data_IF_969037990018
#
_entry.id   IF_969037990018
#
_cell.length_a   1.000
_cell.length_b   1.000
_cell.length_c   1.000
_cell.angle_alpha   90.00
_cell.angle_beta   90.00
_cell.angle_gamma   90.00
#
_symmetry.space_group_name_H-M   'P 1'
#
loop_
_entity.id
_entity.type
_entity.pdbx_description
1 polymer ?
#
# COMPACT_ATOMS: atom_id res chain seq x y z
N UNK A 1 -9.27 0.50 -0.41
CA UNK A 1 -8.28 -1.02 -0.30
C UNK A 1 -8.78 -1.40 -2.21
N UNK A 2 -9.94 -1.53 -1.95
CA UNK A 2 -10.60 -2.25 -3.29
C UNK A 2 -10.23 -1.26 -4.72
N UNK A 3 -10.38 -0.35 -4.40
CA UNK A 3 -10.58 0.67 -5.59
C UNK A 3 -9.16 0.69 -6.01
N UNK A 4 -7.84 1.04 -4.83
CA UNK A 4 -6.72 0.70 -5.38
C UNK A 4 -6.07 -0.54 -5.71
N UNK A 5 -6.70 -1.53 -5.29
CA UNK A 5 -5.81 -2.98 -6.19
C UNK A 5 -6.57 -2.71 -7.63
N UNK A 6 -7.57 -2.58 -7.57
CA UNK A 6 -7.92 -2.32 -8.90
C UNK A 6 -7.33 -1.34 -9.88
N UNK A 7 -6.85 -0.02 -9.65
CA UNK A 7 -6.09 0.48 -10.27
C UNK A 7 -4.88 0.04 -10.22
N UNK A 8 -4.05 -0.71 -9.14
CA UNK A 8 -2.75 -1.16 -9.49
C UNK A 8 -2.66 -2.40 -10.47
N UNK A 9 -3.51 -3.40 -10.43
CA UNK A 9 -3.61 -4.14 -11.39
C UNK A 9 -3.66 -3.58 -12.60
N UNK A 10 -4.50 -2.45 -13.11
CA UNK A 10 -4.38 -2.10 -14.11
C UNK A 10 -2.95 -0.86 -14.72
N UNK A 11 -2.30 -0.67 -13.80
CA UNK A 11 -0.84 0.28 -13.76
C UNK A 11 0.01 -1.43 -13.81
N UNK A 12 -0.18 -2.15 -13.03
CA UNK A 12 0.93 -3.36 -13.20
C UNK A 12 0.66 -4.48 -14.40
N UNK A 13 -0.42 -3.68 -15.32
CA UNK A 13 -0.63 -5.13 -16.46
C UNK A 13 -0.72 -6.10 -15.75
N UNK A 14 -1.10 -6.67 -14.37
CA UNK A 14 -1.41 -7.96 -13.92
C UNK A 14 -3.03 -8.80 -14.72
N UNK A 15 -1.85 -10.15 -15.05
CA UNK A 15 -3.18 -10.66 -15.90
C UNK A 15 -3.94 -11.38 -14.66
N UNK A 16 -3.55 -12.10 -13.66
CA UNK A 16 -4.30 -12.08 -12.88
C UNK A 16 -4.21 -11.67 -10.90
N UNK A 17 -5.02 -12.01 -10.11
CA UNK A 17 -5.26 -11.69 -8.95
C UNK A 17 -5.98 -12.79 -7.93
N UNK A 18 -4.77 -13.25 -7.08
CA UNK A 18 -5.44 -14.56 -6.09
C UNK A 18 -5.67 -15.23 -6.43
N UNK A 19 -5.14 -15.99 -8.06
CA UNK A 19 -5.50 -17.18 -8.57
C UNK A 19 -6.40 -16.83 -9.45
N UNK A 20 -7.34 -15.63 -9.73
CA UNK A 20 -8.42 -15.63 -10.29
C UNK A 20 -7.70 -14.86 -11.62
N UNK A 21 -8.61 -14.52 -12.81
CA UNK A 21 -8.15 -13.43 -13.86
C UNK A 21 -8.67 -11.69 -13.07
N UNK A 22 -7.66 -11.02 -13.32
CA UNK A 22 -7.63 -9.79 -12.69
C UNK A 22 -8.80 -8.80 -13.88
N UNK A 23 -9.74 -7.88 -13.01
CA UNK A 23 -10.36 -7.41 -13.97
C UNK A 23 -9.86 -6.89 -14.62
N UNK A 24 -9.06 -6.11 -15.41
CA UNK A 24 -8.06 -5.44 -16.26
C UNK A 24 -8.04 -6.57 -17.48
N UNK A 25 -7.38 -8.16 -16.97
CA UNK A 25 -7.54 -9.16 -17.98
C UNK A 25 -9.27 -9.20 -18.21
N UNK A 26 -10.44 -9.59 -17.60
CA UNK A 26 -11.42 -9.73 -18.18
C UNK A 26 -12.22 -8.19 -18.64
N UNK A 27 -12.19 -7.52 -18.41
CA UNK A 27 -13.06 -6.21 -19.12
C UNK A 27 -11.98 -4.94 -19.76
N UNK A 28 -10.82 -5.43 -19.62
CA UNK A 28 -9.99 -3.87 -20.20
C UNK A 28 -9.94 -3.05 -19.27
N UNK A 29 -8.38 -2.26 -19.53
CA UNK A 29 -8.03 -1.19 -18.21
C UNK A 29 -8.72 0.04 -18.46
N UNK A 30 -9.50 0.31 -19.22
CA UNK A 30 -10.70 1.41 -19.58
C UNK A 30 -11.46 1.25 -18.27
N UNK A 31 -12.39 0.51 -18.69
CA UNK A 31 -13.37 0.05 -17.75
C UNK A 31 -13.24 -0.56 -16.52
N UNK A 32 -12.17 -1.18 -15.90
CA UNK A 32 -11.40 -1.41 -14.71
C UNK A 32 -11.14 -0.06 -14.21
N UNK A 33 -10.20 0.84 -14.86
CA UNK A 33 -10.38 1.89 -14.17
C UNK A 33 -11.46 2.89 -13.92
N UNK A 34 -12.43 2.87 -14.77
CA UNK A 34 -13.64 3.56 -14.03
C UNK A 34 -14.29 2.72 -12.71
N UNK A 35 -14.41 0.99 -12.71
CA UNK A 35 -14.59 0.51 -11.61
C UNK A 35 -13.86 1.11 -10.47
N UNK A 36 -12.41 1.29 -10.49
CA UNK A 36 -11.98 2.11 -9.30
C UNK A 36 -12.15 3.12 -8.66
N UNK A 37 -12.60 4.10 -9.97
CA UNK A 37 -12.84 5.51 -9.94
C UNK A 37 -14.33 5.75 -9.33
N UNK A 38 -15.31 4.78 -9.77
CA UNK A 38 -17.21 4.61 -8.97
C UNK A 38 -16.20 4.32 -7.68
N UNK A 39 -15.89 2.95 -7.60
CA UNK A 39 -15.67 2.57 -5.93
C UNK A 39 -14.96 3.82 -5.05
N UNK A 40 -13.74 4.83 -5.44
CA UNK A 40 -13.83 5.18 -4.57
C UNK A 40 -14.64 6.75 -4.13
N UNK A 41 -15.70 6.99 -5.33
CA UNK A 41 -16.60 7.92 -5.30
C UNK A 41 -17.70 7.17 -4.00
N UNK A 42 -17.63 6.17 -4.04
CA UNK A 42 -18.67 5.56 -3.09
C UNK A 42 -18.22 5.88 -1.74
N UNK A 43 -17.20 5.33 -1.23
CA UNK A 43 -16.06 5.15 0.08
C UNK A 43 -16.13 6.81 0.52
N UNK A 44 -15.86 7.68 -0.54
CA UNK A 44 -15.92 9.09 -0.01
C UNK A 44 -17.27 9.39 0.04
N UNK A 45 -18.30 9.14 -0.81
CA UNK A 45 -20.24 9.55 -0.21
C UNK A 45 -20.28 8.91 0.98
N UNK A 46 -19.80 7.84 1.19
CA UNK A 46 -20.24 7.26 3.03
C UNK A 46 -19.49 8.26 3.89
N UNK A 47 -18.06 8.39 3.53
CA UNK A 47 -17.26 9.04 4.69
C UNK A 47 -17.76 10.22 4.75
N UNK A 48 -18.41 11.26 3.36
CA UNK A 48 -19.14 12.42 3.45
C UNK A 48 -20.49 12.36 4.32
N UNK A 49 -20.98 10.82 4.24
CA UNK A 49 -22.32 11.31 5.36
C UNK A 49 -22.02 10.81 6.47
N UNK A 50 -20.72 10.75 6.94
CA UNK A 50 -20.88 10.82 8.27
C UNK A 50 -20.46 12.24 9.08
N UNK A 51 -20.39 13.25 8.33
CA UNK A 51 -20.49 14.68 8.85
C UNK A 51 -19.54 14.98 9.46
N UNK A 52 -18.40 14.07 9.39
CA UNK A 52 -17.04 14.14 10.52
C UNK A 52 -15.95 14.94 9.37
N UNK A 53 -16.08 16.25 9.81
CA UNK A 53 -14.34 16.86 8.72
C UNK A 53 -13.28 16.32 8.80
N UNK A 54 -12.71 16.04 9.88
CA UNK A 54 -11.79 15.19 10.54
C UNK A 54 -11.29 14.14 10.22
N UNK A 55 -12.27 12.91 10.12
CA UNK A 55 -12.08 11.52 9.58
C UNK A 55 -12.20 11.97 8.12
N UNK A 56 -13.05 12.71 7.38
CA UNK A 56 -12.63 12.70 5.67
C UNK A 56 -11.85 13.91 5.64
N UNK A 57 -10.56 14.37 6.45
CA UNK A 57 -9.35 14.67 6.11
C UNK A 57 -8.72 13.39 5.87
N UNK A 58 -8.71 13.06 7.19
CA UNK A 58 -8.01 11.50 7.47
C UNK A 58 -8.13 10.52 5.93
N UNK A 59 -8.94 10.61 5.63
CA UNK A 59 -9.02 9.89 4.59
C UNK A 59 -8.49 10.00 3.41
N UNK A 60 -9.14 11.46 3.16
CA UNK A 60 -8.35 12.17 1.94
C UNK A 60 -7.00 12.24 2.01
N UNK A 61 -6.53 12.50 3.11
CA UNK A 61 -4.40 12.31 3.73
C UNK A 61 -4.11 10.63 3.54
N UNK A 62 -4.81 10.00 3.54
CA UNK A 62 -4.59 8.45 3.41
C UNK A 62 -4.74 8.11 1.87
N UNK A 63 -5.56 8.79 0.91
CA UNK A 63 -5.10 8.79 -0.40
C UNK A 63 -4.24 9.30 -1.11
N UNK A 64 -3.91 10.31 -0.69
CA UNK A 64 -3.08 11.39 -1.02
C UNK A 64 -1.68 10.46 -0.86
N UNK A 65 -1.58 9.96 0.01
CA UNK A 65 -0.34 8.91 0.65
C UNK A 65 -0.09 8.05 -0.32
N UNK A 66 -1.26 7.57 -0.61
CA UNK A 66 -1.18 6.14 -1.67
C UNK A 66 -0.75 6.29 -3.20
N UNK A 67 -1.44 7.44 -3.14
CA UNK A 67 -0.81 7.98 -5.39
C UNK A 67 0.62 8.80 -4.78
N UNK A 68 0.59 9.16 -3.74
CA UNK A 68 2.19 9.15 -3.65
C UNK A 68 3.53 8.70 -3.19
N UNK A 69 3.24 7.35 -2.83
CA UNK A 69 3.75 6.22 -2.17
C UNK A 69 3.61 5.41 -3.81
N UNK A 70 2.45 5.45 -4.97
CA UNK A 70 2.96 4.78 -6.28
C UNK A 70 3.66 5.62 -7.35
N UNK A 71 3.65 6.89 -7.03
CA UNK A 71 4.52 8.11 -7.85
C UNK A 71 6.26 7.79 -7.63
N UNK A 72 6.21 7.66 -5.80
CA UNK A 72 7.94 7.35 -5.94
C UNK A 72 8.09 6.03 -5.92
N UNK A 73 6.93 4.61 -6.10
CA UNK A 73 7.92 3.31 -6.99
C UNK A 73 7.87 3.50 -8.62
N UNK A 74 7.25 4.56 -9.12
CA UNK A 74 7.29 4.80 -10.80
C UNK A 74 8.88 5.66 -11.07
N UNK A 75 9.02 6.43 -9.97
CA UNK A 75 10.11 7.15 -10.23
C UNK A 75 11.26 7.38 -9.39
N UNK A 76 11.45 5.85 -8.96
CA UNK A 76 12.79 5.28 -8.16
C UNK A 76 14.04 5.05 -8.99
N UNK A 77 15.05 6.09 -8.41
CA UNK A 77 16.18 5.75 -8.63
C UNK A 77 17.13 4.39 -8.90
N UNK A 78 18.15 3.98 -9.59
CA UNK A 78 19.01 3.13 -8.86
C UNK A 78 19.24 3.16 -7.36
N UNK A 79 19.90 4.06 -7.20
CA UNK A 79 20.42 4.67 -5.73
C UNK A 79 19.34 4.73 -4.45
N UNK A 80 18.20 5.34 -5.23
CA UNK A 80 17.44 5.22 -4.33
C UNK A 80 16.68 3.41 -3.82
N UNK A 81 16.89 2.92 -4.92
CA UNK A 81 16.19 1.19 -4.74
C UNK A 81 17.15 0.66 -3.83
N UNK A 82 18.22 1.04 -3.28
CA UNK A 82 18.98 0.60 -2.24
C UNK A 82 19.12 0.97 -1.02
N UNK A 83 18.11 2.37 -1.04
CA UNK A 83 18.48 3.15 0.39
C UNK A 83 17.00 2.33 1.41
N UNK A 84 17.18 1.99 2.50
CA UNK A 84 16.29 1.46 3.52
C UNK A 84 15.32 2.69 4.02
N UNK A 85 15.68 3.68 4.09
CA UNK A 85 15.21 5.46 4.45
C UNK A 85 13.95 5.57 3.55
N UNK A 86 14.53 5.32 2.17
CA UNK A 86 13.38 5.38 0.64
C UNK A 86 12.63 4.30 0.88
N UNK A 87 13.32 3.08 1.40
CA UNK A 87 12.09 2.19 1.40
C UNK A 87 10.97 2.30 2.24
N UNK A 88 11.40 2.18 3.32
CA UNK A 88 10.66 2.62 4.88
C UNK A 88 9.52 3.80 4.10
N UNK A 89 9.94 4.75 3.75
CA UNK A 89 9.00 6.30 3.31
C UNK A 89 7.95 5.75 1.95
N UNK A 90 8.72 4.62 1.23
CA UNK A 90 7.42 4.25 0.36
C UNK A 90 6.92 3.09 0.80
N UNK A 91 7.04 2.71 1.77
CA UNK A 91 6.09 1.45 2.48
C UNK A 91 5.16 2.32 3.39
N UNK A 92 5.53 3.12 3.87
CA UNK A 92 4.32 4.11 4.91
C UNK A 92 3.88 4.54 3.82
N UNK A 93 4.03 5.48 2.66
CA UNK A 93 3.30 5.98 1.92
C UNK A 93 1.81 4.86 1.37
N UNK A 94 2.61 3.61 0.61
CA UNK A 94 1.84 3.00 -0.12
C UNK A 94 1.06 2.03 0.85
N UNK A 95 1.88 1.35 2.16
CA UNK A 95 0.65 0.44 2.55
C UNK A 95 0.27 1.00 3.70
N UNK A 96 1.31 1.88 4.95
CA UNK A 96 1.07 2.10 6.23
C UNK A 96 0.04 3.15 6.36
N UNK A 97 0.15 4.24 5.86
CA UNK A 97 -0.53 5.52 6.00
C UNK A 97 -2.43 4.97 5.34
N UNK A 98 -2.22 4.07 4.92
CA UNK A 98 -3.86 3.79 5.12
C UNK A 98 -4.67 3.41 6.30
N UNK A 99 -3.65 2.21 6.68
CA UNK A 99 -3.93 1.45 8.18
C UNK A 99 -4.08 2.76 9.50
N UNK A 100 -3.11 3.56 9.32
CA UNK A 100 -2.97 4.53 10.42
C UNK A 100 -3.28 5.54 10.18
N UNK A 101 -4.28 5.89 9.34
CA UNK A 101 -5.15 6.92 9.16
C UNK A 101 -6.25 6.65 9.18
N UNK A 102 -6.96 4.83 8.83
CA UNK A 102 -8.04 4.28 9.34
C UNK A 102 -8.32 3.91 10.97
N UNK A 103 -6.97 3.79 11.46
CA UNK A 103 -7.26 3.31 13.28
C UNK A 103 -7.43 4.62 13.89
N UNK A 104 -6.94 6.00 13.49
CA UNK A 104 -6.67 7.04 13.81
C UNK A 104 -8.39 7.61 13.74
N UNK A 105 -9.37 7.39 12.61
CA UNK A 105 -10.41 7.90 12.22
C UNK A 105 -11.65 7.16 12.63
N UNK A 106 -11.44 5.90 13.26
CA UNK A 106 -11.94 5.48 13.75
C UNK A 106 -11.55 5.76 15.52
N UNK A 107 -10.61 6.00 15.88
CA UNK A 107 -10.93 6.68 17.59
C UNK A 107 -11.33 8.13 17.50
N UNK A 108 -11.45 8.59 16.44
CA UNK A 108 -11.58 10.24 16.54
C UNK A 108 -13.40 10.21 15.85
N UNK A 109 -13.98 9.33 15.40
CA UNK A 109 -15.33 8.98 15.18
C UNK A 109 -15.84 8.83 16.49
N UNK A 110 -15.01 7.48 17.05
CA UNK A 110 -15.50 7.19 18.48
C UNK A 110 -15.73 8.01 19.24
N UNK A 111 -15.57 9.41 19.59
CA UNK A 111 -15.22 10.66 20.38
C UNK A 111 -14.11 10.15 21.36
N UNK A 112 -12.81 9.73 20.80
CA UNK A 112 -11.70 9.26 21.68
C UNK A 112 -11.09 10.65 21.80
N UNK A 113 -10.16 10.58 22.71
CA UNK A 113 -9.19 12.11 23.25
C UNK A 113 -8.48 12.06 22.20
N UNK A 114 -7.49 13.34 21.88
CA UNK A 114 -6.56 13.12 20.79
C UNK A 114 -5.40 12.56 20.68
N UNK A 115 -5.23 12.27 22.03
CA UNK A 115 -4.09 11.10 22.43
C UNK A 115 -4.17 9.80 22.45
N UNK A 116 -5.51 9.04 22.58
CA UNK A 116 -5.83 7.90 22.22
C UNK A 116 -5.78 7.73 20.77
N UNK A 117 -6.13 8.59 19.72
CA UNK A 117 -6.14 8.81 18.39
C UNK A 117 -4.99 9.14 17.81
N UNK A 118 -4.19 9.34 18.52
CA UNK A 118 -2.92 9.54 18.24
C UNK A 118 -2.22 8.33 18.52
N UNK A 119 -2.27 7.50 19.55
CA UNK A 119 -1.89 6.39 19.87
C UNK A 119 -2.28 5.21 18.60
N UNK A 120 -3.38 5.29 18.52
CA UNK A 120 -4.25 4.43 17.28
C UNK A 120 -3.98 4.69 15.84
N UNK A 121 -3.06 5.76 15.26
CA UNK A 121 -2.41 6.54 14.36
C UNK A 121 -0.78 5.44 14.35
N UNK A 122 -0.52 5.81 15.33
CA UNK A 122 1.20 5.33 15.87
C UNK A 122 1.21 3.48 15.96
N UNK A 123 0.07 2.74 16.75
CA UNK A 123 0.00 1.49 16.15
C UNK A 123 -0.54 1.25 14.78
N UNK A 124 -1.42 1.83 14.11
CA UNK A 124 -1.96 1.40 12.68
C UNK A 124 -0.39 1.41 11.45
N UNK A 125 0.33 2.83 11.72
CA UNK A 125 2.29 2.83 10.95
C UNK A 125 2.68 1.83 11.40
N UNK A 126 3.14 1.50 12.35
CA UNK A 126 4.04 0.13 13.24
C UNK A 126 3.05 -1.13 12.31
N UNK A 127 2.42 -1.34 12.33
CA UNK A 127 1.54 -3.12 12.07
C UNK A 127 1.46 -2.48 10.35
N UNK A 128 1.73 -2.06 10.00
CA UNK A 128 1.32 -1.49 8.05
C UNK A 128 2.94 -1.65 7.90
N UNK A 129 3.70 -1.02 8.25
CA UNK A 129 5.09 -1.09 8.08
C UNK A 129 5.42 -2.70 8.29
N UNK A 130 5.50 -2.86 9.52
CA UNK A 130 5.20 -4.58 10.04
C UNK A 130 5.01 -5.47 8.86
N UNK A 131 3.72 -5.56 8.06
CA UNK A 131 2.88 -6.43 7.35
C UNK A 131 3.41 -6.10 6.20
N UNK A 132 3.77 -4.76 5.41
CA UNK A 132 5.02 -4.87 4.08
C UNK A 132 6.18 -5.88 4.13
N UNK A 133 6.84 -5.17 4.89
CA UNK A 133 8.26 -6.23 5.52
C UNK A 133 7.65 -7.48 5.43
N UNK A 134 7.08 -8.34 6.31
CA UNK A 134 6.89 -9.56 5.78
C UNK A 134 6.10 -10.29 4.72
N UNK A 135 5.12 -9.26 4.12
CA UNK A 135 4.74 -9.48 2.54
C UNK A 135 5.89 -9.78 1.80
N UNK A 136 6.82 -8.91 1.66
CA UNK A 136 8.19 -8.85 0.74
C UNK A 136 9.12 -10.20 1.22
N UNK A 137 9.49 -10.10 2.55
CA UNK A 137 9.77 -11.37 2.77
C UNK A 137 9.53 -12.45 2.42
N UNK A 138 8.01 -12.83 2.09
CA UNK A 138 7.57 -13.92 1.93
C UNK A 138 7.32 -14.04 0.49
N UNK A 139 7.28 -13.06 -0.68
CA UNK A 139 7.36 -13.04 -1.76
C UNK A 139 9.00 -13.54 -1.89
N UNK A 140 10.00 -13.04 -1.40
CA UNK A 140 11.13 -13.83 -1.55
C UNK A 140 11.55 -15.10 -1.17
N UNK A 141 10.79 -15.69 0.15
CA UNK A 141 11.14 -16.98 0.06
C UNK A 141 10.35 -18.06 -0.21
N UNK A 142 8.90 -17.42 -0.58
CA UNK A 142 8.06 -18.52 -1.23
C UNK A 142 8.24 -19.32 -2.64
N UNK A 143 8.09 -20.40 -2.25
CA UNK A 143 7.98 -21.08 -4.00
C UNK A 143 7.22 -20.86 -4.61
N UNK A 144 7.17 -21.16 -5.92
CA UNK A 144 5.80 -20.00 -7.22
C UNK A 144 4.59 -21.07 -6.56
N UNK A 145 4.40 -22.04 -5.85
CA UNK A 145 3.42 -23.01 -5.73
C UNK A 145 2.20 -22.30 -4.73
N UNK A 146 3.03 -21.20 -4.10
CA UNK A 146 2.16 -20.80 -2.65
C UNK A 146 2.34 -19.44 -2.47
N UNK A 147 2.40 -18.08 -3.62
CA UNK A 147 2.21 -16.63 -3.89
C UNK A 147 1.29 -16.82 -4.99
N UNK A 148 1.18 -17.64 -6.00
CA UNK A 148 -0.23 -17.03 -6.81
C UNK A 148 0.12 -16.01 -7.72
N UNK A 149 1.24 -15.18 -8.02
CA UNK A 149 1.80 -14.55 -8.91
C UNK A 149 3.53 -14.79 -9.33
N UNK A 150 3.61 -14.36 -10.61
CA UNK A 150 4.88 -14.93 -11.33
C UNK A 150 5.70 -14.21 -10.23
N UNK A 151 6.77 -14.70 -9.64
CA UNK A 151 7.72 -14.35 -8.75
C UNK A 151 8.69 -13.30 -8.49
N UNK A 152 8.75 -12.29 -9.68
CA UNK A 152 10.22 -11.67 -9.74
C UNK A 152 10.06 -9.94 -9.99
N UNK A 153 8.66 -9.31 -9.97
CA UNK A 153 8.43 -7.54 -9.91
C UNK A 153 9.16 -7.08 -9.55
N UNK A 154 8.99 -7.63 -7.80
CA UNK A 154 9.20 -6.32 -6.58
C UNK A 154 10.79 -6.88 -6.19
N UNK A 155 11.30 -7.95 -6.25
CA UNK A 155 12.39 -8.14 -5.96
C UNK A 155 14.00 -6.93 -6.13
N UNK A 156 13.92 -6.03 -6.47
CA UNK A 156 15.23 -5.10 -6.68
C UNK A 156 15.29 -4.49 -5.13
N UNK A 157 14.23 -4.06 -4.54
CA UNK A 157 14.67 -3.03 -3.28
C UNK A 157 14.56 -3.62 -1.53
N UNK A 158 14.39 -4.69 -1.30
CA UNK A 158 14.51 -5.36 -0.28
C UNK A 158 15.95 -6.27 -0.40
N UNK A 159 15.83 -6.73 -1.65
CA UNK A 159 17.11 -7.66 -1.79
C UNK A 159 18.55 -7.06 -2.11
N UNK A 160 18.34 -5.67 -2.64
CA UNK A 160 19.54 -4.68 -2.70
C UNK A 160 20.59 -4.79 -1.70
N UNK A 161 19.20 -4.36 -0.35
CA UNK A 161 19.74 -3.75 1.21
C UNK A 161 20.38 -5.19 1.61
N UNK A 162 19.65 -6.18 1.58
CA UNK A 162 19.91 -7.46 2.32
C UNK A 162 21.18 -8.44 1.85
N UNK A 163 21.55 -7.89 0.37
CA UNK A 163 22.30 -8.57 -0.13
C UNK A 163 23.89 -8.00 0.09
N UNK A 164 23.76 -6.44 -0.17
CA UNK A 164 24.39 -5.29 0.31
C UNK A 164 25.46 -5.12 1.48
N UNK A 165 24.34 -5.78 2.48
CA UNK A 165 24.55 -5.62 4.26
C UNK A 165 25.44 -7.01 4.39
N UNK A 166 24.98 -8.28 3.48
CA UNK A 166 25.20 -9.63 3.91
C UNK A 166 27.11 -9.76 3.07
N UNK A 167 26.86 -8.98 1.85
CA UNK A 167 28.62 -8.96 1.41
C UNK A 167 29.38 -7.97 2.35
N UNK A 168 29.08 -7.14 3.26
CA UNK A 168 29.53 -6.42 3.88
C UNK A 168 30.55 -6.86 5.25
N UNK A 169 29.48 -8.54 5.83
CA UNK A 169 30.04 -9.31 6.95
C UNK A 169 30.93 -10.19 6.53
N UNK A 170 31.25 -10.45 5.20
CA UNK A 170 32.32 -11.58 4.69
C UNK A 170 33.97 -11.33 3.97
N UNK A 171 33.79 -9.88 4.23
CA UNK A 171 35.23 -9.40 3.75
C UNK A 171 36.19 -8.66 4.52
#
# INVERSE_FOLDING_TARGET
>A
MVASLIHDDVLDAADTRRGMDSLNSAVGNKLAALAGDFLLFRAFSAAGSLENTEVVSLLATALNNLVTGELMQMTVTPAQRCSMDYYLQKTYYKTAALISNSCKAVAVLSGQTAEVAGLAYQYGRHLGIAYQLIDDILDFTGTSASLGKGSLSDIHQVTAFLLATSTLKFA
#
